data_IF_443763309556
#
_entry.id   IF_443763309556
#
_cell.length_a   1.000
_cell.length_b   1.000
_cell.length_c   1.000
_cell.angle_alpha   90.00
_cell.angle_beta   90.00
_cell.angle_gamma   90.00
#
_symmetry.space_group_name_H-M   'P 1'
#
loop_
_entity.id
_entity.type
_entity.pdbx_description
1 polymer ?
#
# COMPACT_ATOMS: atom_id res chain seq x y z
N UNK A 1 -0.62 -7.88 -15.38
CA UNK A 1 0.63 -7.41 -15.15
C UNK A 1 1.16 -9.11 -14.61
N UNK A 2 2.38 -9.43 -14.96
CA UNK A 2 2.60 -11.39 -14.32
C UNK A 2 3.34 -10.77 -13.05
N UNK A 3 3.17 -11.70 -12.25
CA UNK A 3 4.18 -11.53 -11.20
C UNK A 3 6.04 -12.03 -11.71
N UNK A 4 6.77 -11.70 -10.96
CA UNK A 4 6.73 -11.00 -9.93
C UNK A 4 6.52 -8.85 -9.98
N UNK A 5 5.39 -9.01 -9.06
CA UNK A 5 5.07 -7.73 -9.16
C UNK A 5 4.62 -6.95 -7.98
N UNK A 6 5.41 -5.76 -7.39
CA UNK A 6 4.21 -5.22 -6.10
C UNK A 6 3.74 -4.07 -6.50
N UNK A 7 1.85 -4.11 -6.48
CA UNK A 7 1.10 -3.07 -6.83
C UNK A 7 0.96 -2.36 -5.22
N UNK A 8 0.35 -1.27 -5.87
CA UNK A 8 0.52 0.25 -4.75
C UNK A 8 -0.70 -0.54 -4.52
N UNK A 9 -0.33 -0.78 -3.32
CA UNK A 9 -1.45 -1.35 -1.86
C UNK A 9 -2.48 -0.48 -1.92
N UNK A 10 -2.65 0.65 -1.86
CA UNK A 10 -3.78 1.59 -1.60
C UNK A 10 -4.74 1.81 -2.75
N UNK A 11 -4.89 1.10 -3.20
CA UNK A 11 -5.99 1.21 -4.77
C UNK A 11 -6.42 0.07 -4.50
N UNK A 12 -6.44 -1.00 -3.96
CA UNK A 12 -7.41 -2.71 -3.55
C UNK A 12 -7.71 -1.75 -2.28
N UNK A 13 -7.21 -0.91 -1.16
CA UNK A 13 -7.43 -0.76 0.26
C UNK A 13 -8.70 0.05 -0.60
N UNK A 14 -8.63 1.30 -1.12
CA UNK A 14 -10.00 1.99 -1.85
C UNK A 14 -10.97 1.39 -2.15
N UNK A 15 -10.54 0.41 -3.60
CA UNK A 15 -11.44 -0.71 -3.85
C UNK A 15 -12.40 -1.47 -2.52
N UNK A 16 -11.79 -2.00 -1.59
CA UNK A 16 -12.43 -2.60 -0.66
C UNK A 16 -12.87 -1.47 -0.01
N UNK A 17 -12.98 -0.58 0.66
CA UNK A 17 -13.30 0.61 1.45
C UNK A 17 -14.52 0.55 0.83
N UNK A 18 -15.15 0.79 -0.59
CA UNK A 18 -15.78 1.60 -1.68
C UNK A 18 -16.91 0.25 -1.54
N UNK A 19 -16.70 -1.63 -1.16
CA UNK A 19 -17.35 -2.41 -1.54
C UNK A 19 -17.78 -2.23 0.36
N UNK A 20 -17.53 -2.03 1.07
CA UNK A 20 -17.60 -1.90 2.58
C UNK A 20 -18.38 -0.84 2.89
N UNK A 21 -18.92 -0.20 2.18
CA UNK A 21 -19.48 1.41 2.47
C UNK A 21 -20.67 1.12 1.66
N UNK A 22 -20.78 0.51 0.13
CA UNK A 22 -21.62 0.43 -0.39
C UNK A 22 -22.15 -1.16 -0.30
N UNK A 23 -22.25 -1.95 0.19
CA UNK A 23 -22.60 -3.24 0.44
C UNK A 23 -22.76 -3.77 1.73
N UNK A 24 -24.29 -4.32 2.20
CA UNK A 24 -24.23 -4.53 3.57
C UNK A 24 -24.32 -5.71 3.68
N UNK A 25 -23.26 -6.19 5.05
CA UNK A 25 -23.46 -7.53 5.41
C UNK A 25 -24.14 -8.58 5.61
N UNK A 26 -25.57 -8.01 5.43
CA UNK A 26 -26.27 -9.17 5.70
C UNK A 26 -27.29 -8.69 4.54
N UNK A 27 -28.40 -9.62 4.01
CA UNK A 27 -29.44 -9.03 3.48
C UNK A 27 -30.59 -8.32 4.72
N UNK A 28 -31.71 -7.87 4.02
CA UNK A 28 -33.02 -7.33 4.90
C UNK A 28 -33.61 -8.68 5.81
N UNK A 29 -33.24 -9.82 5.19
CA UNK A 29 -33.74 -11.01 5.70
C UNK A 29 -32.88 -11.43 6.94
N UNK A 30 -31.81 -11.11 7.16
CA UNK A 30 -30.71 -10.87 7.96
C UNK A 30 -29.79 -12.32 7.70
N UNK A 31 -29.71 -12.93 6.66
CA UNK A 31 -28.84 -13.36 5.90
C UNK A 31 -27.87 -12.91 5.59
N UNK A 32 -26.53 -13.52 5.72
CA UNK A 32 -25.25 -12.81 5.05
C UNK A 32 -25.42 -12.89 3.87
N UNK A 33 -24.67 -11.41 3.07
CA UNK A 33 -24.52 -11.09 1.96
C UNK A 33 -23.75 -11.61 1.11
N UNK A 34 -23.68 -12.98 0.26
CA UNK A 34 -22.63 -13.67 -0.28
C UNK A 34 -22.38 -12.63 -1.80
N UNK A 35 -23.19 -12.16 -1.84
CA UNK A 35 -22.66 -11.24 -3.17
C UNK A 35 -21.27 -9.99 -2.77
N UNK A 36 -21.50 -9.54 -2.07
CA UNK A 36 -20.61 -8.80 -0.98
C UNK A 36 -19.24 -10.10 -0.90
N UNK A 37 -19.61 -10.63 -0.23
CA UNK A 37 -17.90 -11.38 0.23
C UNK A 37 -17.43 -12.47 -1.22
N UNK A 38 -18.19 -12.07 -2.56
CA UNK A 38 -17.72 -12.76 -3.61
C UNK A 38 -16.77 -11.76 -4.31
N UNK A 39 -17.67 -10.18 -4.02
CA UNK A 39 -16.39 -9.01 -4.47
C UNK A 39 -15.20 -8.87 -3.65
N UNK A 40 -15.48 -9.46 -2.30
CA UNK A 40 -13.98 -9.11 -1.07
C UNK A 40 -13.60 -10.10 -1.72
N UNK A 41 -14.00 -11.52 -2.11
CA UNK A 41 -13.15 -12.38 -2.86
C UNK A 41 -11.89 -12.08 -3.64
N UNK A 42 -12.93 -11.24 -4.80
CA UNK A 42 -12.25 -11.28 -5.68
C UNK A 42 -11.24 -10.45 -5.74
N UNK A 43 -10.88 -9.21 -4.95
CA UNK A 43 -9.37 -8.41 -4.74
C UNK A 43 -8.86 -9.21 -3.70
N UNK A 44 -9.02 -10.08 -2.63
CA UNK A 44 -8.16 -10.53 -2.26
C UNK A 44 -7.51 -11.35 -3.26
N UNK A 45 -8.01 -12.37 -3.67
CA UNK A 45 -7.22 -13.11 -4.76
C UNK A 45 -6.31 -12.50 -5.59
N UNK A 46 -6.46 -11.44 -6.10
CA UNK A 46 -5.68 -10.77 -6.54
C UNK A 46 -4.16 -10.13 -5.99
N UNK A 47 -4.40 -10.08 -4.76
CA UNK A 47 -3.77 -9.41 -3.87
C UNK A 47 -2.34 -10.78 -3.52
N UNK A 48 -3.57 -11.78 -3.32
CA UNK A 48 -2.76 -12.89 -3.03
C UNK A 48 -1.76 -14.03 -4.43
N UNK A 49 -2.16 -13.45 -5.50
CA UNK A 49 -1.34 -13.71 -6.78
C UNK A 49 0.23 -12.61 -6.96
N UNK A 50 0.25 -11.77 -6.22
CA UNK A 50 1.31 -11.21 -6.70
C UNK A 50 2.26 -11.23 -5.55
N UNK A 51 1.54 -11.64 -4.03
CA UNK A 51 2.13 -12.52 -2.91
C UNK A 51 2.73 -13.76 -3.54
N UNK A 52 2.51 -14.83 -4.15
CA UNK A 52 3.22 -15.87 -4.65
C UNK A 52 4.25 -16.31 -4.92
N UNK A 53 4.64 -15.48 -5.72
CA UNK A 53 5.54 -15.63 -6.54
C UNK A 53 6.88 -14.20 -6.03
N UNK A 54 7.92 -15.08 -5.37
CA UNK A 54 8.73 -14.33 -4.64
C UNK A 54 9.80 -13.87 -6.00
N UNK A 55 10.64 -12.21 -5.68
CA UNK A 55 11.69 -12.03 -6.43
C UNK A 55 13.05 -12.63 -6.67
N UNK A 56 13.76 -12.90 -7.47
CA UNK A 56 14.97 -13.36 -7.52
C UNK A 56 16.24 -12.56 -7.48
N UNK A 57 15.85 -12.28 -6.45
CA UNK A 57 17.26 -11.31 -5.96
C UNK A 57 17.85 -11.59 -4.81
N UNK A 58 19.42 -11.52 -4.80
CA UNK A 58 20.14 -12.28 -3.53
C UNK A 58 19.89 -11.37 -2.63
N UNK A 59 19.66 -11.27 -1.19
CA UNK A 59 20.02 -10.52 0.03
C UNK A 59 21.01 -10.27 -0.21
N UNK A 60 21.27 -8.89 0.10
CA UNK A 60 22.64 -8.04 0.43
C UNK A 60 22.64 -7.47 1.88
N UNK A 61 22.73 -7.93 3.17
CA UNK A 61 22.74 -7.80 4.31
C UNK A 61 23.16 -6.34 4.92
N UNK A 62 24.67 -5.82 3.87
CA UNK A 62 25.06 -4.14 4.31
C UNK A 62 24.45 -3.45 3.45
N UNK A 63 23.37 -3.61 2.28
CA UNK A 63 22.30 -2.73 1.77
C UNK A 63 21.24 -2.91 2.98
N UNK A 64 20.43 -4.12 2.91
CA UNK A 64 19.47 -4.27 3.98
C UNK A 64 19.53 -3.71 4.83
N UNK A 65 20.76 -3.52 5.79
CA UNK A 65 20.98 -2.39 6.77
C UNK A 65 20.90 -1.09 6.83
N UNK A 66 21.54 -0.34 5.64
CA UNK A 66 21.61 1.05 5.62
C UNK A 66 20.12 1.24 4.88
N UNK A 67 19.13 0.44 4.14
CA UNK A 67 17.86 1.00 3.70
C UNK A 67 16.73 1.05 5.19
N UNK A 68 17.07 0.28 6.27
CA UNK A 68 16.54 -0.23 7.29
C UNK A 68 16.88 0.43 8.75
N UNK A 69 17.91 1.37 8.42
CA UNK A 69 18.44 2.55 9.57
C UNK A 69 16.98 3.64 9.65
N UNK A 70 16.63 3.31 10.98
CA UNK A 70 15.44 4.61 11.06
C UNK A 70 16.19 5.75 11.37
N UNK A 71 17.43 6.01 11.46
CA UNK A 71 17.58 7.38 12.24
C UNK A 71 18.03 8.29 10.72
N UNK A 72 17.67 7.51 9.56
CA UNK A 72 17.93 8.40 8.35
C UNK A 72 16.23 8.91 7.86
N UNK A 73 15.53 8.65 8.59
CA UNK A 73 14.05 8.97 8.57
C UNK A 73 13.99 10.05 8.87
N UNK A 74 13.64 11.25 8.44
CA UNK A 74 13.63 13.09 8.53
C UNK A 74 12.18 13.17 8.79
N UNK A 75 11.07 13.79 9.79
CA UNK A 75 9.94 14.70 9.71
C UNK A 75 10.07 15.55 8.13
N UNK A 76 8.45 15.93 8.40
CA UNK A 76 8.36 16.73 6.89
C UNK A 76 8.80 18.01 7.14
N UNK A 77 8.43 18.58 8.58
CA UNK A 77 9.22 20.11 8.91
C UNK A 77 10.55 19.98 8.62
N UNK A 78 11.16 19.26 9.19
CA UNK A 78 12.55 19.55 9.30
C UNK A 78 13.26 19.35 8.08
N UNK A 79 12.60 18.45 7.04
CA UNK A 79 13.18 18.00 5.79
C UNK A 79 12.57 19.74 4.89
N UNK A 80 11.36 20.03 5.09
CA UNK A 80 11.21 21.26 4.19
C UNK A 80 12.13 22.17 4.90
N UNK A 81 12.35 22.47 6.16
CA UNK A 81 13.23 23.86 6.64
C UNK A 81 14.85 23.30 6.06
N UNK A 82 15.33 21.89 5.98
CA UNK A 82 16.68 22.00 5.58
C UNK A 82 16.89 21.95 4.25
N UNK A 83 15.42 21.96 3.10
CA UNK A 83 15.40 22.71 1.48
C UNK A 83 15.26 23.93 1.34
N UNK A 84 14.70 24.66 2.57
CA UNK A 84 14.89 26.50 2.19
C UNK A 84 16.27 26.84 2.45
N UNK A 85 17.05 25.91 3.54
CA UNK A 85 18.57 26.29 3.85
C UNK A 85 19.25 26.00 2.77
N UNK A 86 18.79 24.64 1.67
CA UNK A 86 19.82 24.69 0.57
C UNK A 86 19.34 25.55 -0.57
N UNK A 87 18.32 25.37 -0.95
CA UNK A 87 17.71 26.23 -1.72
C UNK A 87 16.94 27.78 -1.31
N UNK A 88 17.06 28.77 -0.94
CA UNK A 88 16.32 29.53 -0.30
C UNK A 88 15.62 30.54 -1.34
N UNK A 89 14.39 30.82 -0.91
CA UNK A 89 13.47 31.67 -1.98
C UNK A 89 13.70 32.57 -2.24
N UNK A 90 13.89 32.97 -3.91
CA UNK A 90 14.03 34.23 -3.97
C UNK A 90 12.99 35.17 -3.68
N UNK A 91 13.45 36.40 -2.90
CA UNK A 91 12.77 37.40 -2.27
C UNK A 91 11.65 38.07 -3.60
N UNK A 92 10.69 38.05 -2.73
CA UNK A 92 9.56 38.92 -4.42
C UNK A 92 9.85 40.14 -4.87
#
# INVERSE_FOLDING_TARGET
CNPPAVPYLGMYLTDLAFIEEGTPNFTEEGLVNFSKMRMISHIIREIRQFQQTSYRIDHQPKVAQYLLDKDLIIDEDTLYELSLKIEPRLPA
#
